data_IF_453603184666
#
_entry.id   IF_453603184666
#
_cell.length_a   1.000
_cell.length_b   1.000
_cell.length_c   1.000
_cell.angle_alpha   90.00
_cell.angle_beta   90.00
_cell.angle_gamma   90.00
#
_symmetry.space_group_name_H-M   'P 1'
#
loop_
_entity.id
_entity.type
_entity.pdbx_description
1 polymer ?
#
# COMPACT_ATOMS: atom_id res chain seq x y z
N UNK A 1 4.48 14.81 28.41
CA UNK A 1 4.41 13.58 28.39
C UNK A 1 5.73 13.28 29.20
N UNK A 2 4.95 12.51 29.98
CA UNK A 2 6.01 12.34 31.09
C UNK A 2 7.23 10.99 31.16
N UNK A 3 8.48 11.31 30.10
CA UNK A 3 9.47 10.15 30.21
C UNK A 3 10.13 9.48 30.87
N UNK A 4 9.66 9.53 32.26
CA UNK A 4 9.53 8.68 33.73
C UNK A 4 8.98 7.87 33.83
N UNK A 5 8.16 7.34 33.25
CA UNK A 5 6.75 6.67 33.29
C UNK A 5 6.78 5.56 32.51
N UNK A 6 7.68 4.03 32.86
CA UNK A 6 7.57 3.06 32.36
C UNK A 6 6.46 2.62 31.79
N UNK A 7 5.45 2.72 32.19
CA UNK A 7 3.85 3.00 30.99
C UNK A 7 4.31 3.20 30.08
N UNK A 8 4.10 4.21 30.34
CA UNK A 8 3.78 4.96 28.43
C UNK A 8 5.44 5.00 27.94
N UNK A 9 6.63 4.69 28.31
CA UNK A 9 7.68 4.07 27.40
C UNK A 9 7.47 2.73 26.83
N UNK A 10 6.78 1.90 27.52
CA UNK A 10 6.02 0.36 27.20
C UNK A 10 5.16 0.52 26.01
N UNK A 11 4.18 1.26 26.18
CA UNK A 11 2.81 1.72 25.45
C UNK A 11 3.79 1.81 24.06
N UNK A 12 4.92 3.03 24.29
CA UNK A 12 5.43 4.32 23.31
C UNK A 12 6.42 3.21 22.34
N UNK A 13 7.29 2.16 22.66
CA UNK A 13 8.16 0.94 22.02
C UNK A 13 6.96 -0.17 21.25
N UNK A 14 6.04 -0.04 21.81
CA UNK A 14 5.16 -1.39 21.47
C UNK A 14 4.10 -0.83 20.29
N UNK A 15 4.14 0.58 20.29
CA UNK A 15 3.20 1.27 19.29
C UNK A 15 4.64 1.34 17.54
N UNK A 16 5.85 1.66 18.59
CA UNK A 16 6.70 1.76 17.53
C UNK A 16 7.00 0.64 16.52
N UNK A 17 7.15 -0.64 17.82
CA UNK A 17 6.95 -2.11 17.37
C UNK A 17 6.07 -2.48 16.11
N UNK A 18 5.00 -2.08 16.31
CA UNK A 18 4.43 -2.48 15.80
C UNK A 18 4.14 -1.88 14.45
N UNK A 19 4.26 -0.57 13.77
CA UNK A 19 4.67 0.51 13.01
C UNK A 19 5.69 -0.45 12.11
N UNK A 20 6.57 -0.91 12.71
CA UNK A 20 7.51 -1.41 11.65
C UNK A 20 7.26 -2.29 11.20
N UNK A 21 6.54 -3.43 11.89
CA UNK A 21 5.80 -5.07 11.60
C UNK A 21 4.76 -4.30 10.30
N UNK A 22 3.91 -3.85 10.31
CA UNK A 22 2.97 -3.39 9.30
C UNK A 22 3.81 -2.50 8.10
N UNK A 23 4.82 -1.90 8.08
CA UNK A 23 5.70 -1.24 7.27
C UNK A 23 6.59 -2.63 6.75
N UNK A 24 7.78 -3.16 7.81
CA UNK A 24 7.62 -4.90 7.16
C UNK A 24 7.28 -5.41 6.13
N UNK A 25 5.80 -5.58 6.21
CA UNK A 25 5.16 -6.19 5.41
C UNK A 25 4.49 -6.01 4.24
N UNK A 26 4.62 -4.47 4.05
CA UNK A 26 4.34 -3.47 3.26
C UNK A 26 5.47 -3.21 2.22
N UNK A 27 6.66 -3.16 2.96
CA UNK A 27 7.99 -2.81 1.85
C UNK A 27 8.02 -4.74 1.42
N UNK A 28 7.80 -5.95 2.25
CA UNK A 28 7.64 -7.08 1.54
C UNK A 28 6.99 -7.15 0.55
N UNK A 29 5.60 -6.55 0.45
CA UNK A 29 4.54 -6.89 -1.03
C UNK A 29 5.54 -6.51 -1.87
N UNK A 30 6.17 -5.30 -1.91
CA UNK A 30 6.90 -4.46 -3.00
C UNK A 30 8.19 -5.89 -3.82
N UNK A 31 8.63 -6.27 -2.89
CA UNK A 31 10.01 -7.39 -3.16
C UNK A 31 9.02 -8.89 -4.08
N UNK A 32 7.50 -9.10 -3.57
CA UNK A 32 7.28 -10.15 -4.53
C UNK A 32 7.03 -10.52 -5.98
N UNK A 33 8.55 -10.88 -6.28
CA UNK A 33 8.75 -10.59 -7.38
C UNK A 33 8.63 -11.83 -8.62
N UNK A 34 8.60 -11.96 -9.81
CA UNK A 34 9.16 -13.37 -10.11
C UNK A 34 9.99 -12.92 -11.36
N UNK A 35 10.98 -11.59 -11.14
CA UNK A 35 12.35 -11.76 -11.61
C UNK A 35 13.15 -12.75 -10.84
N UNK A 36 13.92 -13.15 -11.78
CA UNK A 36 15.20 -14.04 -11.54
C UNK A 36 16.21 -13.22 -12.43
N UNK A 37 16.46 -12.16 -13.25
CA UNK A 37 17.82 -11.66 -13.96
C UNK A 37 19.39 -11.62 -12.66
N UNK A 38 19.30 -11.81 -11.30
CA UNK A 38 19.84 -11.91 -10.38
C UNK A 38 20.35 -12.01 -9.39
N UNK A 39 21.28 -12.75 -8.71
CA UNK A 39 21.89 -13.12 -7.21
C UNK A 39 20.40 -12.57 -6.35
N UNK A 40 20.66 -11.13 -6.64
CA UNK A 40 19.49 -10.69 -5.38
C UNK A 40 18.24 -10.78 -5.11
N UNK A 41 17.85 -10.81 -6.65
CA UNK A 41 16.27 -11.05 -7.07
C UNK A 41 15.47 -12.64 -6.13
N UNK A 42 16.86 -13.35 -6.80
CA UNK A 42 16.64 -15.11 -6.26
C UNK A 42 16.81 -14.91 -4.62
N UNK A 43 17.69 -14.48 -3.77
CA UNK A 43 17.76 -13.66 -2.44
C UNK A 43 16.84 -13.60 -1.91
N UNK A 44 16.41 -12.48 -2.47
CA UNK A 44 15.48 -11.59 -1.75
C UNK A 44 14.04 -12.99 -2.33
N UNK A 45 13.31 -13.00 -2.86
CA UNK A 45 12.79 -14.50 -2.88
C UNK A 45 12.81 -15.46 -1.93
N UNK A 46 13.86 -16.19 -1.80
CA UNK A 46 13.86 -17.30 -0.84
C UNK A 46 14.00 -16.99 0.16
N UNK A 47 14.64 -16.09 0.94
CA UNK A 47 15.50 -15.63 1.95
C UNK A 47 14.70 -14.88 2.67
N UNK A 48 13.73 -13.76 2.26
CA UNK A 48 14.21 -12.20 2.70
C UNK A 48 12.35 -12.25 2.39
N UNK A 49 11.77 -12.60 2.37
CA UNK A 49 9.87 -12.62 2.39
C UNK A 49 9.56 -13.34 3.62
N UNK A 50 9.27 -12.30 4.44
CA UNK A 50 8.56 -12.80 5.43
C UNK A 50 7.07 -13.52 5.51
N UNK A 51 6.70 -14.60 6.33
CA UNK A 51 5.90 -15.42 6.53
C UNK A 51 4.28 -15.03 6.40
N UNK A 52 4.42 -13.57 7.14
CA UNK A 52 3.04 -12.69 6.99
C UNK A 52 2.57 -12.31 6.43
N UNK A 53 3.46 -12.00 5.31
CA UNK A 53 3.64 -11.37 4.21
C UNK A 53 2.61 -12.17 3.19
N UNK A 54 3.47 -13.58 2.96
CA UNK A 54 2.82 -14.53 2.79
C UNK A 54 1.66 -15.38 2.59
N UNK A 55 1.14 -14.98 3.81
CA UNK A 55 0.09 -15.29 4.57
C UNK A 55 -0.83 -14.40 3.68
N UNK A 56 -0.72 -13.27 3.75
CA UNK A 56 -1.71 -11.94 3.52
C UNK A 56 -1.90 -12.19 1.79
N UNK A 57 -0.72 -12.54 0.69
CA UNK A 57 -0.93 -12.71 -0.48
C UNK A 57 -1.72 -13.54 -0.39
N UNK A 58 -1.33 -15.01 0.21
CA UNK A 58 -2.42 -16.41 -0.03
C UNK A 58 -3.72 -15.77 0.56
N UNK A 59 -4.00 -15.42 1.50
CA UNK A 59 -5.31 -15.08 1.22
C UNK A 59 -6.26 -13.82 0.18
N UNK A 60 -5.29 -13.20 -0.29
CA UNK A 60 -5.54 -12.24 -1.54
C UNK A 60 -5.82 -12.81 -2.95
N UNK A 61 -5.32 -14.14 -3.05
CA UNK A 61 -5.88 -15.25 -4.36
C UNK A 61 -7.48 -15.25 -4.36
N UNK A 62 -8.41 -15.17 -2.86
CA UNK A 62 -9.56 -15.13 -3.44
C UNK A 62 -10.31 -14.02 -2.58
N UNK A 63 -10.09 -12.86 -2.48
CA UNK A 63 -10.49 -11.59 -1.78
C UNK A 63 -9.35 -10.41 -2.43
N UNK A 64 -10.17 -9.72 -2.21
CA UNK A 64 -9.38 -8.10 -2.34
C UNK A 64 -8.29 -8.01 -0.96
N UNK A 65 -7.69 -7.19 -0.75
CA UNK A 65 -7.21 -6.19 0.81
C UNK A 65 -8.18 -5.63 1.12
N UNK A 66 -8.74 -6.08 2.54
CA UNK A 66 -9.51 -5.35 3.44
C UNK A 66 -8.55 -5.18 5.04
N UNK A 67 -9.38 -4.19 5.38
CA UNK A 67 -9.18 -3.39 6.76
C UNK A 67 -9.40 -4.64 7.77
N UNK A 68 -9.59 -5.71 7.48
CA UNK A 68 -10.09 -6.30 8.32
C UNK A 68 -8.43 -7.73 8.32
N UNK A 69 -7.68 -7.60 7.18
CA UNK A 69 -6.73 -8.61 7.60
C UNK A 69 -5.69 -8.03 7.92
N UNK A 70 -4.99 -6.80 8.72
CA UNK A 70 -4.70 -6.15 9.49
C UNK A 70 -4.92 -6.48 11.07
N UNK A 71 -4.09 -6.43 11.85
CA UNK A 71 -4.11 -5.99 12.66
C UNK A 71 -4.58 -4.44 13.84
N UNK A 72 -5.84 -4.58 14.48
CA UNK A 72 -6.29 -2.65 14.91
C UNK A 72 -5.76 -2.43 16.21
N UNK A 73 -4.59 -1.54 15.87
CA UNK A 73 -3.84 -1.36 17.07
C UNK A 73 -5.14 -0.30 17.85
N UNK A 74 -4.37 0.40 19.06
CA UNK A 74 -5.63 1.06 19.96
C UNK A 74 -6.33 2.38 19.16
N UNK A 75 -5.67 3.06 18.18
CA UNK A 75 -6.40 4.05 16.92
C UNK A 75 -7.46 3.31 16.59
N UNK A 76 -7.55 1.94 16.79
CA UNK A 76 -8.64 1.25 15.69
C UNK A 76 -8.20 1.19 13.96
N UNK A 77 -7.06 1.50 13.46
CA UNK A 77 -6.65 1.58 12.29
C UNK A 77 -4.99 1.13 12.08
N UNK A 78 -5.02 -0.27 11.16
CA UNK A 78 -3.52 -0.16 11.11
C UNK A 78 -2.66 0.68 10.31
N UNK A 79 -1.28 0.78 10.56
CA UNK A 79 -0.21 1.65 10.35
C UNK A 79 -0.86 1.63 8.76
N UNK A 80 -0.38 0.69 7.99
CA UNK A 80 -0.67 0.66 6.50
C UNK A 80 -1.96 0.37 5.87
N UNK A 81 -2.71 1.27 5.52
CA UNK A 81 -3.98 0.82 4.95
C UNK A 81 -4.01 -0.39 4.01
N UNK A 82 -5.09 -0.67 3.52
CA UNK A 82 -5.31 -1.69 2.68
C UNK A 82 -5.54 -1.30 1.24
N UNK A 83 -6.26 -0.05 1.41
CA UNK A 83 -6.00 0.45 -0.37
C UNK A 83 -4.31 1.00 -0.99
N UNK A 84 -3.35 0.78 -0.06
CA UNK A 84 -2.40 1.05 -0.37
C UNK A 84 -1.57 -0.16 -1.25
N UNK A 85 -2.13 -1.39 -0.99
CA UNK A 85 -1.64 -2.56 -1.55
C UNK A 85 -1.96 -2.24 -2.63
N UNK A 86 -3.62 -1.77 -3.03
CA UNK A 86 -3.96 -2.10 -4.48
C UNK A 86 -2.80 -1.69 -5.86
N UNK A 87 -2.55 -0.17 -5.40
CA UNK A 87 -1.73 -0.23 -6.68
C UNK A 87 -0.63 -1.32 -6.39
N UNK A 88 0.39 -1.81 -5.64
CA UNK A 88 1.35 -2.14 -6.07
C UNK A 88 1.25 -4.08 -6.36
N UNK A 89 -0.12 -4.33 -5.71
CA UNK A 89 -0.66 -6.08 -5.99
C UNK A 89 -0.78 -5.10 -7.63
N UNK A 90 -2.04 -4.37 -7.61
CA UNK A 90 -1.46 -4.87 -9.66
C UNK A 90 -0.35 -4.43 -10.51
N UNK A 91 0.24 -3.49 -9.98
CA UNK A 91 1.99 -3.81 -10.67
C UNK A 91 3.11 -5.19 -10.80
N UNK A 92 2.76 -5.66 -9.50
CA UNK A 92 3.28 -6.97 -9.64
C UNK A 92 2.46 -7.98 -10.03
N UNK A 93 1.63 -7.86 -10.79
CA UNK A 93 -0.11 -8.71 -11.43
C UNK A 93 -0.40 -9.75 -10.72
N UNK A 94 -0.10 -9.64 -9.02
CA UNK A 94 -0.96 -9.86 -8.13
C UNK A 94 -2.36 -9.75 -7.78
N UNK A 95 -2.81 -8.61 -7.94
CA UNK A 95 -4.06 -7.86 -7.98
C UNK A 95 -5.37 -8.95 -8.40
N UNK A 96 -6.24 -9.42 -7.92
CA UNK A 96 -7.36 -10.25 -8.68
C UNK A 96 -8.51 -9.60 -9.11
N UNK A 97 -8.18 -9.34 -10.42
CA UNK A 97 -9.21 -8.54 -11.16
C UNK A 97 -10.61 -8.52 -11.49
N UNK A 98 -10.94 -10.22 -11.87
CA UNK A 98 -11.84 -10.85 -11.62
C UNK A 98 -12.45 -10.47 -10.21
N UNK A 99 -12.28 -10.96 -9.40
CA UNK A 99 -12.36 -11.03 -7.92
C UNK A 99 -13.01 -9.56 -7.47
N UNK A 100 -11.93 -8.22 -8.01
CA UNK A 100 -12.46 -6.80 -7.91
C UNK A 100 -13.80 -6.81 -8.60
N UNK A 101 -13.72 -7.34 -10.13
CA UNK A 101 -15.21 -6.99 -11.23
C UNK A 101 -16.43 -7.63 -10.24
N UNK A 102 -15.77 -9.03 -9.66
CA UNK A 102 -17.28 -9.84 -9.09
C UNK A 102 -17.49 -8.81 -7.83
N UNK A 103 -16.76 -8.68 -6.85
CA UNK A 103 -16.97 -7.61 -6.01
C UNK A 103 -17.87 -6.17 -6.27
N UNK A 104 -17.18 -5.62 -7.22
CA UNK A 104 -17.90 -4.30 -7.88
C UNK A 104 -19.29 -4.56 -8.56
N UNK A 105 -19.71 -5.63 -8.79
CA UNK A 105 -20.82 -6.14 -9.48
C UNK A 105 -22.07 -6.58 -8.43
N UNK A 106 -21.34 -7.26 -7.29
CA UNK A 106 -22.16 -8.01 -6.29
C UNK A 106 -22.51 -6.22 -5.77
N UNK A 107 -22.03 -5.10 -5.28
CA UNK A 107 -22.11 -4.13 -4.44
C UNK A 107 -22.97 -3.35 -5.27
N UNK A 108 -22.85 -3.37 -6.57
CA UNK A 108 -23.69 -2.51 -7.08
C UNK A 108 -22.73 -0.94 -7.71
N UNK A 109 -21.58 -0.72 -7.59
CA UNK A 109 -20.82 -0.08 -7.04
C UNK A 109 -20.11 0.66 -8.55
N UNK A 110 -20.45 -0.18 -9.38
CA UNK A 110 -19.73 0.23 -11.11
C UNK A 110 -20.28 1.88 -11.25
N UNK A 111 -21.38 2.62 -10.70
CA UNK A 111 -21.99 3.93 -11.45
C UNK A 111 -20.88 4.51 -10.22
N UNK A 112 -20.85 4.60 -9.33
CA UNK A 112 -19.91 5.29 -8.27
C UNK A 112 -18.10 5.17 -8.93
N UNK A 113 -17.89 3.80 -9.16
CA UNK A 113 -16.50 4.09 -9.60
C UNK A 113 -16.28 4.88 -10.70
N UNK A 114 -17.70 4.72 -11.95
CA UNK A 114 -17.24 5.64 -12.91
C UNK A 114 -17.47 6.66 -12.86
N UNK A 115 -17.91 7.43 -12.08
CA UNK A 115 -18.25 8.28 -11.45
C UNK A 115 -16.89 9.08 -10.81
N UNK A 116 -16.54 8.68 -9.75
CA UNK A 116 -15.25 8.72 -8.90
C UNK A 116 -13.61 8.77 -10.24
N UNK A 117 -13.81 8.05 -11.15
CA UNK A 117 -12.82 7.98 -12.26
C UNK A 117 -12.53 8.84 -12.69
N UNK A 118 -13.77 9.06 -13.38
CA UNK A 118 -14.23 11.04 -14.02
C UNK A 118 -13.32 11.80 -13.21
N UNK A 119 -14.01 12.01 -12.39
CA UNK A 119 -13.95 13.51 -11.04
C UNK A 119 -11.92 13.54 -10.90
N UNK A 120 -11.62 12.37 -10.77
CA UNK A 120 -10.44 11.87 -10.66
C UNK A 120 -9.86 12.36 -11.86
N UNK A 121 -10.18 12.27 -13.20
CA UNK A 121 -9.46 12.43 -14.13
C UNK A 121 -9.45 14.35 -14.80
N UNK A 122 -10.61 14.72 -14.68
CA UNK A 122 -11.00 15.79 -14.71
C UNK A 122 -10.43 16.73 -13.32
N UNK A 123 -10.11 16.35 -11.81
CA UNK A 123 -8.73 16.91 -11.53
C UNK A 123 -7.79 17.03 -12.08
N UNK A 124 -7.37 15.55 -12.14
CA UNK A 124 -5.88 15.32 -12.70
C UNK A 124 -5.71 16.52 -13.89
N UNK A 125 -6.46 16.52 -14.32
CA UNK A 125 -6.45 17.48 -15.68
C UNK A 125 -6.02 18.75 -15.79
N UNK A 126 -6.56 19.16 -14.72
CA UNK A 126 -6.83 20.41 -14.57
C UNK A 126 -5.13 20.88 -13.31
N UNK A 127 -4.56 19.64 -12.71
CA UNK A 127 -3.89 20.05 -12.11
C UNK A 127 -2.53 20.28 -13.19
N UNK A 128 -2.75 19.49 -14.26
CA UNK A 128 -1.72 19.27 -14.91
C UNK A 128 -1.45 20.77 -16.13
N UNK A 129 -2.92 21.39 -16.00
CA UNK A 129 -2.29 22.84 -16.69
C UNK A 129 -1.19 23.55 -16.11
N UNK A 130 -1.24 23.47 -14.88
CA UNK A 130 -0.41 24.80 -13.54
C UNK A 130 0.62 23.85 -13.84
N UNK A 131 0.54 22.90 -14.40
CA UNK A 131 2.52 22.28 -13.94
C UNK A 131 3.05 22.75 -14.65
N UNK A 132 4.49 23.38 -14.01
CA UNK A 132 5.88 24.14 -14.78
C UNK A 132 6.51 22.83 -15.01
N UNK A 133 6.97 23.00 -16.35
CA UNK A 133 7.92 21.86 -16.67
C UNK A 133 9.14 21.52 -15.85
N UNK A 134 9.81 20.65 -15.16
CA UNK A 134 10.98 20.47 -14.06
C UNK A 134 12.37 21.85 -14.83
N UNK A 135 12.71 21.39 -16.06
CA UNK A 135 13.31 22.78 -16.27
C UNK A 135 13.14 23.76 -16.20
N UNK A 136 11.84 24.45 -16.52
CA UNK A 136 12.06 25.65 -16.52
C UNK A 136 11.45 26.25 -14.96
N UNK A 137 11.35 25.29 -14.12
CA UNK A 137 11.04 25.39 -12.54
C UNK A 137 12.63 25.39 -12.51
N UNK A 138 13.60 24.78 -12.42
CA UNK A 138 15.21 25.09 -12.71
C UNK A 138 15.54 26.27 -12.48
N UNK A 139 15.31 26.94 -14.18
CA UNK A 139 15.50 27.89 -14.61
C UNK A 139 15.21 29.33 -13.71
N UNK A 140 13.51 29.07 -13.06
CA UNK A 140 12.66 29.89 -12.41
C UNK A 140 13.88 29.72 -10.80
N UNK A 141 14.32 28.81 -10.40
CA UNK A 141 14.77 29.03 -8.77
C UNK A 141 16.63 29.00 -8.96
N UNK A 142 16.62 29.04 -10.10
CA UNK A 142 18.58 29.49 -10.24
C UNK A 142 19.14 31.22 -10.10
N UNK A 143 17.40 31.88 -10.30
CA UNK A 143 17.21 33.08 -10.61
C UNK A 143 17.59 34.04 -8.75
#
# INVERSE_FOLDING_TARGET
MDFNNEKVIDEFNERVGHQFDDFMIFLNTHYISNREDSDFWKFIKNECIHEDTLKLINKWNNQLPRMSDFELYLSGLPHVQSQLYYPVLDGLGLLKKDIAREEMNNLNLKPFARDEYKRFNDQYDDQMKDFIKHNDYLEFASL
#
